data_IF_441925630967
#
_entry.id   IF_441925630967
#
_cell.length_a   1.000
_cell.length_b   1.000
_cell.length_c   1.000
_cell.angle_alpha   90.00
_cell.angle_beta   90.00
_cell.angle_gamma   90.00
#
_symmetry.space_group_name_H-M   'P 1'
#
loop_
_entity.id
_entity.type
_entity.pdbx_description
1 polymer ?
#
# COMPACT_ATOMS: atom_id res chain seq x y z
N UNK A 1 -41.62 8.47 -18.60
CA UNK A 1 -40.24 8.43 -19.52
C UNK A 1 -39.50 7.58 -18.32
N UNK A 2 -39.80 6.36 -18.31
CA UNK A 2 -39.63 5.08 -19.10
C UNK A 2 -38.34 4.64 -18.17
N UNK A 3 -37.89 3.85 -17.00
CA UNK A 3 -37.32 3.20 -15.99
C UNK A 3 -36.89 1.84 -17.45
N UNK A 4 -36.76 2.39 -18.78
CA UNK A 4 -36.17 1.64 -19.74
C UNK A 4 -34.49 1.24 -19.38
N UNK A 5 -33.63 1.91 -18.75
CA UNK A 5 -32.25 2.02 -19.33
C UNK A 5 -31.35 0.71 -18.22
N UNK A 6 -32.90 0.53 -17.13
CA UNK A 6 -31.98 -1.21 -15.99
C UNK A 6 -32.52 -2.12 -16.61
N UNK A 7 -32.96 -2.28 -17.69
CA UNK A 7 -32.94 -3.95 -18.30
C UNK A 7 -32.22 -4.17 -19.34
N UNK A 8 -31.00 -3.65 -19.47
CA UNK A 8 -30.32 -3.91 -20.63
C UNK A 8 -29.06 -4.75 -19.95
N UNK A 9 -29.02 -6.00 -19.52
CA UNK A 9 -28.25 -7.38 -18.93
C UNK A 9 -27.44 -7.27 -19.56
N UNK A 10 -26.98 -6.11 -20.20
CA UNK A 10 -25.30 -6.70 -21.38
C UNK A 10 -24.49 -7.44 -20.45
N UNK A 11 -24.27 -8.63 -20.89
CA UNK A 11 -22.40 -9.27 -20.38
C UNK A 11 -21.66 -8.38 -21.32
N UNK A 12 -21.91 -7.38 -21.09
CA UNK A 12 -20.46 -6.41 -21.60
C UNK A 12 -19.47 -7.06 -20.29
N UNK A 13 -18.55 -7.59 -20.93
CA UNK A 13 -17.19 -7.93 -20.55
C UNK A 13 -16.89 -6.32 -20.31
N UNK A 14 -16.45 -6.39 -18.94
CA UNK A 14 -15.53 -4.49 -19.02
C UNK A 14 -14.39 -4.48 -20.02
N UNK A 15 -14.55 -3.93 -21.00
CA UNK A 15 -13.54 -3.45 -22.05
C UNK A 15 -13.03 -2.45 -21.43
N UNK A 16 -11.52 -2.91 -20.24
CA UNK A 16 -10.84 -1.81 -19.90
C UNK A 16 -11.18 -0.17 -20.92
N UNK A 17 -11.69 0.36 -20.05
CA UNK A 17 -11.63 2.13 -20.58
C UNK A 17 -9.83 2.55 -20.68
N UNK A 18 -9.93 2.61 -22.43
CA UNK A 18 -8.97 2.98 -22.84
C UNK A 18 -8.78 4.10 -22.65
N UNK A 19 -8.27 5.18 -21.53
CA UNK A 19 -8.08 6.52 -21.30
C UNK A 19 -7.07 7.19 -21.90
N UNK A 20 -7.14 7.75 -22.99
CA UNK A 20 -5.76 8.63 -23.09
C UNK A 20 -5.49 9.91 -22.96
N UNK A 21 -4.19 10.33 -22.53
CA UNK A 21 -3.96 11.53 -22.23
C UNK A 21 -4.34 12.54 -20.96
N UNK A 22 -5.02 13.41 -21.06
CA UNK A 22 -5.45 14.06 -19.40
C UNK A 22 -6.34 13.06 -18.91
N UNK A 23 -7.30 12.55 -19.00
CA UNK A 23 -8.20 11.42 -18.56
C UNK A 23 -7.24 10.25 -17.73
N UNK A 24 -6.07 10.12 -18.11
CA UNK A 24 -4.82 8.82 -18.06
C UNK A 24 -4.45 9.68 -16.70
N UNK A 25 -4.08 10.76 -16.71
CA UNK A 25 -3.46 11.29 -15.97
C UNK A 25 -4.47 11.81 -14.39
N UNK A 26 -5.17 12.13 -14.72
CA UNK A 26 -6.71 12.39 -13.64
C UNK A 26 -6.91 11.08 -12.94
N UNK A 27 -7.02 10.20 -13.51
CA UNK A 27 -6.98 8.74 -13.34
C UNK A 27 -6.23 8.11 -12.57
N UNK A 28 -4.87 8.02 -13.08
CA UNK A 28 -3.41 8.49 -12.08
C UNK A 28 -3.05 9.40 -10.92
N UNK A 29 -3.48 10.56 -10.81
CA UNK A 29 -3.74 11.41 -9.45
C UNK A 29 -4.56 10.91 -9.12
N UNK A 30 -6.24 10.12 -9.02
CA UNK A 30 -7.10 9.21 -8.39
C UNK A 30 -7.01 8.36 -7.44
N UNK A 31 -5.97 7.51 -8.21
CA UNK A 31 -5.33 6.43 -8.11
C UNK A 31 -4.55 6.37 -6.31
N UNK A 32 -3.63 7.50 -6.04
CA UNK A 32 -2.76 8.14 -5.44
C UNK A 32 -3.23 7.90 -3.95
N UNK A 33 -4.75 8.42 -3.89
CA UNK A 33 -5.26 8.83 -2.37
C UNK A 33 -5.86 7.27 -1.74
N UNK A 34 -6.50 6.43 -3.29
CA UNK A 34 -6.87 5.38 -2.93
C UNK A 34 -6.19 3.96 -2.85
N UNK A 35 -4.89 4.26 -3.59
CA UNK A 35 -4.30 2.60 -3.54
C UNK A 35 -2.85 3.05 -3.02
N UNK A 36 -2.54 4.04 -3.21
CA UNK A 36 -1.11 4.39 -1.84
C UNK A 36 -1.14 4.99 -1.02
N UNK A 37 -1.68 5.14 -0.26
CA UNK A 37 -1.87 5.36 1.25
C UNK A 37 -1.22 4.41 2.23
N UNK A 38 -1.79 3.33 1.81
CA UNK A 38 -1.08 2.29 2.48
C UNK A 38 0.55 2.17 2.95
N UNK A 39 0.55 1.57 1.43
CA UNK A 39 2.41 1.44 0.91
C UNK A 39 3.02 3.04 1.47
N UNK A 40 2.33 4.04 1.32
CA UNK A 40 2.96 5.21 1.27
C UNK A 40 3.26 6.18 2.74
N UNK A 41 2.79 5.30 3.94
CA UNK A 41 3.02 5.17 5.48
C UNK A 41 3.88 4.33 6.01
N UNK A 42 3.96 3.12 5.07
CA UNK A 42 5.50 2.61 5.79
C UNK A 42 6.51 3.31 6.34
N UNK A 43 7.33 4.32 5.41
CA UNK A 43 8.08 5.03 6.15
C UNK A 43 8.53 5.41 7.57
N UNK A 44 6.89 5.73 8.05
CA UNK A 44 6.96 6.24 9.26
C UNK A 44 7.59 5.01 10.20
N UNK A 45 7.61 3.58 9.86
CA UNK A 45 7.95 2.89 10.88
C UNK A 45 8.66 1.49 10.75
N UNK A 46 8.77 1.71 9.47
CA UNK A 46 10.34 0.79 8.76
C UNK A 46 11.34 0.96 9.21
N UNK A 47 11.72 1.58 9.48
CA UNK A 47 13.27 1.42 9.68
C UNK A 47 13.69 1.35 11.22
N UNK A 48 12.12 1.79 12.27
CA UNK A 48 12.49 1.60 13.80
C UNK A 48 12.18 -0.04 13.67
N UNK A 49 11.68 -0.74 12.56
CA UNK A 49 11.25 -2.23 12.39
C UNK A 49 12.67 -3.05 12.30
N UNK A 50 13.52 -2.45 11.50
CA UNK A 50 15.27 -2.99 11.30
C UNK A 50 15.93 -2.84 12.64
N UNK A 51 15.92 -0.98 13.65
CA UNK A 51 16.59 -0.91 14.07
C UNK A 51 15.87 -0.30 15.17
N UNK A 52 16.05 -1.17 16.66
CA UNK A 52 15.38 -0.38 17.50
C UNK A 52 16.03 0.62 18.45
N UNK A 53 15.38 1.08 19.28
CA UNK A 53 15.70 2.45 20.18
C UNK A 53 16.71 1.93 21.17
N UNK A 54 16.87 0.47 21.55
CA UNK A 54 17.41 0.30 22.87
C UNK A 54 19.15 -0.39 22.06
N UNK A 55 18.83 -0.83 21.14
CA UNK A 55 19.95 -1.70 20.07
C UNK A 55 21.16 -0.43 20.09
N UNK A 56 22.63 -0.55 20.17
CA UNK A 56 23.52 0.40 19.62
C UNK A 56 23.23 0.63 18.16
N UNK A 57 24.12 2.22 17.83
CA UNK A 57 23.44 2.41 16.70
C UNK A 57 24.41 1.47 15.65
N UNK A 58 23.90 1.41 14.31
CA UNK A 58 23.88 0.74 13.46
C UNK A 58 25.27 1.21 12.62
N UNK A 59 26.31 0.15 12.11
CA UNK A 59 27.18 0.45 11.14
C UNK A 59 27.07 1.05 10.05
N UNK A 60 27.34 2.06 9.67
CA UNK A 60 27.24 2.46 8.37
C UNK A 60 26.96 1.63 6.96
N UNK A 61 27.84 0.50 6.89
CA UNK A 61 27.62 -0.85 5.73
C UNK A 61 26.34 -1.57 6.85
N UNK A 62 25.66 -1.56 8.05
CA UNK A 62 24.55 -2.12 7.86
C UNK A 62 23.39 -1.37 7.59
N UNK A 63 23.67 -0.08 7.81
CA UNK A 63 22.56 0.69 7.47
C UNK A 63 22.14 0.78 5.85
N UNK A 64 23.70 1.03 5.27
CA UNK A 64 23.48 0.65 3.90
C UNK A 64 23.01 -0.44 3.37
N UNK A 65 23.38 -1.49 3.80
CA UNK A 65 22.61 -3.29 3.54
C UNK A 65 21.09 -2.79 3.90
N UNK A 66 20.47 -2.74 5.04
CA UNK A 66 19.30 -2.15 5.15
C UNK A 66 18.40 -1.76 4.56
N UNK A 67 18.76 -0.42 4.06
CA UNK A 67 18.08 0.39 2.64
C UNK A 67 18.57 -0.66 1.48
N UNK A 68 19.50 -1.19 1.19
CA UNK A 68 19.31 -2.06 0.18
C UNK A 68 18.60 -2.94 -0.13
N UNK A 69 18.39 -3.54 1.18
CA UNK A 69 17.20 -4.68 1.14
C UNK A 69 15.74 -3.78 0.99
N UNK A 70 15.11 -2.51 1.41
CA UNK A 70 13.95 -2.42 1.16
C UNK A 70 14.02 -1.83 -0.07
N UNK A 71 14.87 -1.21 -0.82
CA UNK A 71 14.92 -0.64 -2.45
C UNK A 71 14.76 -2.26 -3.03
N UNK A 72 15.74 -3.40 -3.01
CA UNK A 72 15.56 -3.84 -3.87
C UNK A 72 14.03 -4.86 -3.55
N UNK A 73 13.32 -4.94 -2.29
CA UNK A 73 12.18 -5.54 -2.05
C UNK A 73 11.24 -4.63 -2.31
N UNK A 74 11.04 -3.42 -2.78
CA UNK A 74 10.44 -2.07 -3.07
C UNK A 74 10.82 -2.84 -5.17
N UNK A 75 11.76 -2.67 -5.57
CA UNK A 75 11.79 -3.48 -6.55
C UNK A 75 11.41 -4.93 -7.42
N UNK A 76 11.94 -5.17 -6.58
CA UNK A 76 10.87 -6.79 -7.12
C UNK A 76 9.63 -7.50 -6.89
N UNK A 77 8.99 -6.63 -5.38
CA UNK A 77 7.49 -6.67 -5.25
C UNK A 77 6.85 -6.07 -6.03
N UNK A 78 6.73 -4.84 -5.55
CA UNK A 78 5.20 -3.81 -5.99
C UNK A 78 6.01 -3.51 -7.22
N UNK A 79 7.42 -3.53 -7.87
CA UNK A 79 7.46 -2.96 -8.74
C UNK A 79 7.42 -4.01 -10.12
N UNK A 80 8.16 -4.85 -9.96
CA UNK A 80 8.29 -5.60 -10.55
C UNK A 80 7.09 -7.14 -10.98
N UNK A 81 7.11 -7.47 -9.94
CA UNK A 81 6.10 -8.74 -9.48
C UNK A 81 4.77 -7.56 -9.91
N UNK A 82 4.09 -7.12 -9.35
CA UNK A 82 2.79 -6.21 -9.30
C UNK A 82 2.81 -5.30 -10.60
N UNK A 83 3.35 -4.49 -10.20
CA UNK A 83 2.86 -3.44 -11.69
C UNK A 83 3.54 -4.21 -13.03
N UNK A 84 4.56 -4.64 -13.13
CA UNK A 84 5.08 -5.33 -14.47
C UNK A 84 4.59 -6.73 -15.21
N UNK A 85 4.78 -7.76 -14.14
CA UNK A 85 3.95 -8.80 -14.60
C UNK A 85 2.73 -8.65 -14.06
N UNK A 86 1.93 -9.04 -12.82
CA UNK A 86 0.55 -9.30 -12.14
C UNK A 86 -0.18 -8.39 -13.27
N UNK A 87 -0.09 -7.37 -13.62
CA UNK A 87 -0.72 -6.39 -14.20
C UNK A 87 -1.00 -6.49 -15.42
N UNK A 88 -0.03 -7.41 -15.89
CA UNK A 88 -0.36 -7.47 -17.40
C UNK A 88 -0.78 -9.39 -17.85
N UNK A 89 -0.65 -10.27 -16.91
CA UNK A 89 -1.01 -11.22 -16.49
C UNK A 89 -2.65 -11.35 -16.04
N UNK A 90 -3.10 -9.75 -15.59
CA UNK A 90 -4.30 -9.73 -14.70
C UNK A 90 -5.52 -10.40 -15.50
N UNK A 91 -6.71 -11.17 -15.07
CA UNK A 91 -7.05 -11.68 -15.91
C UNK A 91 -8.52 -11.27 -16.33
N UNK A 92 -8.98 -11.91 -17.37
CA UNK A 92 -9.62 -11.38 -18.60
C UNK A 92 -10.89 -10.54 -17.92
N UNK A 93 -10.69 -10.78 -17.18
CA UNK A 93 -12.67 -10.02 -15.94
C UNK A 93 -11.88 -8.63 -15.26
N UNK A 94 -10.52 -8.34 -15.42
CA UNK A 94 -9.89 -7.22 -14.79
C UNK A 94 -10.04 -7.23 -13.09
N UNK A 95 -10.14 -8.38 -12.71
CA UNK A 95 -10.15 -8.71 -11.03
C UNK A 95 -8.89 -9.52 -10.43
N UNK A 96 -8.22 -8.84 -9.55
CA UNK A 96 -7.18 -9.31 -9.35
C UNK A 96 -7.37 -9.40 -7.52
N UNK A 97 -6.52 -10.34 -7.33
CA UNK A 97 -6.44 -10.60 -5.49
C UNK A 97 -6.86 -12.08 -5.20
N UNK A 98 -6.06 -11.69 -3.58
CA UNK A 98 -6.76 -13.45 -2.84
C UNK A 98 -8.69 -12.72 -2.98
N UNK A 99 -9.30 -11.89 -2.79
CA UNK A 99 -10.75 -11.85 -3.11
C UNK A 99 -11.03 -12.01 -4.19
N UNK A 100 -10.60 -12.21 -5.36
CA UNK A 100 -10.55 -12.30 -6.74
C UNK A 100 -10.94 -13.75 -6.70
N UNK A 101 -9.95 -14.48 -6.16
CA UNK A 101 -9.68 -16.17 -6.41
C UNK A 101 -10.92 -16.40 -5.29
N UNK A 102 -11.22 -15.91 -3.77
CA UNK A 102 -12.16 -16.46 -3.01
C UNK A 102 -13.46 -16.46 -3.85
N UNK A 103 -14.10 -15.28 -4.68
CA UNK A 103 -15.39 -15.76 -5.51
C UNK A 103 -15.01 -16.18 -6.16
N UNK A 104 -13.78 -16.34 -7.46
CA UNK A 104 -14.03 -17.06 -8.38
C UNK A 104 -14.42 -18.89 -8.01
N UNK A 105 -13.48 -19.15 -6.49
CA UNK A 105 -14.13 -20.50 -6.04
C UNK A 105 -15.02 -20.44 -5.32
N UNK A 106 -15.76 -19.21 -5.53
CA UNK A 106 -17.33 -19.15 -4.66
C UNK A 106 -17.87 -18.10 -5.41
N UNK A 107 -18.31 -18.94 -6.63
CA UNK A 107 -19.07 -17.79 -7.91
C UNK A 107 -20.70 -17.40 -7.21
N UNK A 108 -20.69 -16.33 -6.68
CA UNK A 108 -22.50 -16.25 -6.06
C UNK A 108 -23.04 -16.94 -7.09
N UNK A 109 -24.05 -17.75 -5.87
CA UNK A 109 -25.09 -18.43 -7.03
C UNK A 109 -25.54 -17.58 -7.34
N UNK A 110 -25.87 -17.90 -9.15
CA UNK A 110 -26.50 -17.07 -9.67
C UNK A 110 -27.77 -17.49 -9.65
N UNK A 111 -28.50 -16.24 -8.79
CA UNK A 111 -29.98 -16.07 -8.52
C UNK A 111 -30.67 -16.61 -10.20
N UNK A 112 -31.53 -17.70 -10.32
CA UNK A 112 -31.71 -17.99 -11.79
C UNK A 112 -32.87 -17.21 -11.99
N UNK A 113 -32.51 -16.31 -12.96
CA UNK A 113 -33.75 -15.52 -13.25
C UNK A 113 -34.75 -16.02 -13.61
N UNK A 114 -34.90 -17.34 -13.90
CA UNK A 114 -35.89 -18.56 -13.92
C UNK A 114 -36.53 -18.66 -12.96
N UNK A 115 -36.36 -18.65 -11.75
CA UNK A 115 -37.15 -18.96 -10.57
C UNK A 115 -37.84 -17.79 -10.51
N UNK A 116 -37.23 -16.64 -10.84
CA UNK A 116 -38.17 -15.04 -10.45
C UNK A 116 -38.90 -14.91 -11.21
N UNK A 117 -38.69 -15.53 -12.90
CA UNK A 117 -39.39 -15.52 -13.98
C UNK A 117 -40.81 -16.64 -14.01
N UNK A 118 -40.83 -17.39 -13.00
CA UNK A 118 -42.60 -17.82 -12.63
C UNK A 118 -43.34 -17.20 -12.07
N UNK A 119 -42.90 -16.44 -11.71
CA UNK A 119 -43.64 -15.28 -10.79
C UNK A 119 -44.21 -14.17 -12.03
N UNK A 120 -43.82 -13.83 -13.03
CA UNK A 120 -44.08 -12.55 -14.02
C UNK A 120 -44.25 -13.06 -15.58
N UNK A 121 -44.06 -14.46 -15.54
CA UNK A 121 -44.72 -14.73 -17.11
C UNK A 121 -44.44 -13.76 -18.34
N UNK A 122 -42.98 -13.51 -18.40
CA UNK A 122 -42.34 -12.68 -19.69
C UNK A 122 -41.22 -13.53 -20.23
N UNK A 123 -41.27 -13.73 -21.65
CA UNK A 123 -40.15 -14.51 -22.00
C UNK A 123 -39.19 -13.45 -23.41
N UNK A 124 -38.28 -13.72 -22.80
CA UNK A 124 -37.01 -13.01 -23.85
C UNK A 124 -35.96 -14.13 -24.63
N UNK A 125 -35.56 -13.57 -25.46
CA UNK A 125 -35.14 -14.66 -26.47
C UNK A 125 -33.17 -15.21 -26.03
N UNK A 126 -33.25 -16.15 -25.59
CA UNK A 126 -31.84 -16.65 -25.24
C UNK A 126 -30.12 -16.00 -25.67
N UNK A 127 -30.21 -15.34 -25.74
CA UNK A 127 -28.38 -14.44 -25.76
C UNK A 127 -27.73 -15.66 -25.20
N UNK A 128 -26.54 -16.94 -25.91
CA UNK A 128 -25.99 -17.30 -25.27
C UNK A 128 -24.58 -16.65 -24.97
N UNK A 129 -24.21 -16.51 -24.02
CA UNK A 129 -23.12 -16.41 -22.95
C UNK A 129 -22.83 -17.68 -22.44
N UNK A 130 -21.77 -18.52 -23.23
CA UNK A 130 -21.21 -19.74 -22.74
C UNK A 130 -19.59 -18.75 -21.83
N UNK A 131 -19.74 -18.30 -20.86
CA UNK A 131 -18.81 -18.61 -20.13
C UNK A 131 -18.87 -19.56 -19.31
N UNK A 132 -17.42 -20.68 -19.78
CA UNK A 132 -17.18 -21.67 -19.08
C UNK A 132 -17.07 -21.68 -17.61
N UNK A 133 -17.43 -21.72 -16.91
CA UNK A 133 -16.79 -22.18 -14.90
C UNK A 133 -16.22 -23.20 -15.66
N UNK A 134 -14.58 -22.94 -15.57
CA UNK A 134 -14.27 -24.24 -15.60
C UNK A 134 -14.16 -25.25 -14.22
N UNK A 135 -14.89 -26.37 -14.30
CA UNK A 135 -15.00 -26.98 -13.08
C UNK A 135 -14.06 -27.65 -12.68
N UNK A 136 -13.42 -26.56 -11.78
CA UNK A 136 -11.89 -27.65 -10.99
C UNK A 136 -12.13 -28.64 -10.61
N UNK A 137 -11.20 -29.66 -10.30
CA UNK A 137 -11.58 -30.53 -9.56
C UNK A 137 -11.39 -30.90 -8.48
N UNK A 138 -12.77 -31.58 -8.03
CA UNK A 138 -13.40 -31.81 -6.67
C UNK A 138 -12.08 -32.01 -5.49
N UNK A 139 -10.91 -32.78 -6.09
CA UNK A 139 -9.79 -33.01 -5.03
C UNK A 139 -8.87 -32.07 -4.91
N UNK A 140 -8.91 -30.80 -5.84
CA UNK A 140 -8.39 -29.54 -5.99
C UNK A 140 -8.92 -28.17 -5.30
N UNK A 141 -10.20 -28.29 -5.83
CA UNK A 141 -11.24 -27.53 -4.69
C UNK A 141 -11.08 -27.19 -3.34
N UNK A 142 -10.46 -28.15 -2.56
CA UNK A 142 -10.22 -28.13 -1.18
C UNK A 142 -8.88 -27.42 -0.58
N UNK A 143 -8.10 -27.89 -1.17
CA UNK A 143 -6.83 -27.30 -0.65
C UNK A 143 -7.00 -25.80 -1.21
N UNK A 144 -7.14 -25.43 -2.41
CA UNK A 144 -7.48 -23.91 -2.87
C UNK A 144 -8.15 -23.39 -2.38
N UNK A 145 -9.45 -23.99 -1.27
CA UNK A 145 -10.54 -22.91 -1.03
C UNK A 145 -9.66 -22.84 0.68
N UNK A 146 -8.88 -23.90 1.25
CA UNK A 146 -8.16 -23.49 2.78
C UNK A 146 -7.01 -22.56 2.12
N UNK A 147 -6.10 -22.33 1.54
CA UNK A 147 -5.05 -21.50 1.06
C UNK A 147 -5.81 -19.88 0.42
N UNK A 148 -7.39 -20.27 0.15
CA UNK A 148 -7.95 -18.91 -0.05
C UNK A 148 -8.28 -18.03 0.67
N UNK A 149 -9.21 -19.00 1.96
CA UNK A 149 -9.37 -18.45 3.44
C UNK A 149 -8.43 -18.46 3.52
N UNK A 150 -7.04 -18.80 3.90
CA UNK A 150 -6.14 -18.62 4.72
C UNK A 150 -5.90 -17.07 4.16
N UNK A 151 -5.36 -17.07 2.95
CA UNK A 151 -4.79 -16.11 2.44
C UNK A 151 -6.02 -14.71 2.46
N UNK A 152 -7.03 -14.96 3.07
CA UNK A 152 -8.48 -13.50 2.65
C UNK A 152 -8.09 -13.13 3.93
N UNK A 153 -8.21 -14.48 5.05
CA UNK A 153 -7.92 -13.68 6.47
C UNK A 153 -6.20 -13.07 7.04
N UNK A 154 -5.56 -13.24 6.27
CA UNK A 154 -4.02 -12.50 6.39
C UNK A 154 -4.28 -11.26 5.69
N UNK A 155 -4.60 -11.25 4.97
CA UNK A 155 -5.27 -9.62 3.89
C UNK A 155 -6.06 -9.15 5.11
N UNK A 156 -7.34 -9.61 5.60
CA UNK A 156 -7.88 -9.01 7.08
C UNK A 156 -7.28 -8.23 8.01
N UNK A 157 -6.45 -9.37 8.38
CA UNK A 157 -5.35 -8.91 9.90
C UNK A 157 -4.59 -7.56 9.10
N UNK A 158 -4.00 -7.70 8.42
CA UNK A 158 -3.02 -6.71 7.47
C UNK A 158 -3.95 -5.08 7.60
N UNK A 159 -5.60 -5.50 7.40
CA UNK A 159 -5.93 -4.15 7.02
C UNK A 159 -6.29 -3.54 8.52
N UNK A 160 -6.23 -4.60 9.54
CA UNK A 160 -6.44 -3.98 10.78
C UNK A 160 -5.06 -3.52 11.62
N UNK A 161 -3.94 -3.99 11.39
CA UNK A 161 -3.28 -3.84 11.58
C UNK A 161 -2.10 -2.33 11.39
N UNK A 162 -2.37 -2.22 10.19
CA UNK A 162 -2.03 -1.14 9.10
C UNK A 162 -2.47 -0.02 9.83
N UNK A 163 -3.42 0.66 9.99
CA UNK A 163 -4.06 1.97 10.90
C UNK A 163 -3.75 1.69 12.16
N UNK A 164 -3.39 0.80 13.29
CA UNK A 164 -3.27 0.94 14.46
C UNK A 164 -1.85 1.40 14.51
N UNK A 165 -0.68 0.67 13.67
CA UNK A 165 0.86 0.86 13.39
C UNK A 165 1.25 2.56 13.12
N UNK A 166 -0.06 2.39 11.63
CA UNK A 166 0.48 4.47 11.56
C UNK A 166 0.12 5.24 12.07
N UNK A 167 -1.19 5.34 12.61
CA UNK A 167 -1.93 5.98 13.94
C UNK A 167 -1.05 6.34 15.19
N UNK A 168 -0.42 4.83 15.72
CA UNK A 168 0.89 4.92 16.91
C UNK A 168 1.71 5.65 16.61
N UNK A 169 2.33 4.98 15.13
CA UNK A 169 3.41 5.92 14.55
C UNK A 169 3.82 7.66 14.68
N UNK A 170 2.36 7.95 13.79
CA UNK A 170 1.91 9.26 13.83
C UNK A 170 2.25 10.17 15.27
N UNK A 171 1.44 9.44 16.57
CA UNK A 171 1.01 10.07 17.71
C UNK A 171 2.36 10.35 18.49
N UNK A 172 3.40 8.57 18.29
CA UNK A 172 4.81 8.99 18.19
C UNK A 172 5.56 10.14 17.59
N UNK A 173 5.17 10.61 16.87
CA UNK A 173 6.12 11.96 16.31
C UNK A 173 5.60 12.84 16.98
N UNK A 174 4.25 13.24 18.12
CA UNK A 174 3.87 14.52 18.34
C UNK A 174 4.98 14.33 19.94
N UNK A 175 5.40 13.03 20.44
CA UNK A 175 5.80 12.92 21.47
C UNK A 175 7.43 13.37 21.41
N UNK A 176 7.79 13.41 20.16
CA UNK A 176 9.16 14.60 20.12
C UNK A 176 8.77 15.76 20.03
N UNK A 177 8.08 16.11 19.53
CA UNK A 177 8.11 17.87 19.66
C UNK A 177 7.15 17.84 20.87
N UNK A 178 6.48 17.22 21.99
CA UNK A 178 6.24 17.68 22.95
C UNK A 178 6.45 16.56 23.41
N UNK A 179 7.45 16.35 24.45
CA UNK A 179 7.43 15.36 25.83
C UNK A 179 6.44 15.03 26.79
N UNK A 180 6.21 15.60 27.10
CA UNK A 180 4.83 15.79 27.83
C UNK A 180 3.46 14.74 27.24
N UNK A 181 3.93 14.51 26.14
CA UNK A 181 2.98 13.56 25.42
C UNK A 181 3.20 11.60 25.26
N UNK A 182 4.51 11.91 25.81
CA UNK A 182 5.05 10.36 25.88
C UNK A 182 4.58 9.69 26.35
N UNK A 183 3.61 9.73 27.73
CA UNK A 183 3.01 8.51 28.96
C UNK A 183 1.93 8.48 27.77
N UNK A 184 1.23 9.27 27.09
CA UNK A 184 -0.18 9.36 26.73
C UNK A 184 0.11 9.01 25.25
N UNK A 185 0.57 8.38 24.58
CA UNK A 185 0.74 8.17 23.05
C UNK A 185 -0.41 7.02 23.03
N UNK A 186 -0.55 5.97 23.80
CA UNK A 186 -1.12 5.06 23.76
C UNK A 186 -3.04 5.44 23.66
N UNK A 187 -3.05 5.94 25.12
CA UNK A 187 -4.59 6.34 24.98
C UNK A 187 -4.65 7.35 23.72
N UNK A 188 -3.78 8.37 23.48
CA UNK A 188 -4.65 9.42 22.00
C UNK A 188 -4.09 8.65 21.24
N UNK A 189 -3.89 7.52 20.78
CA UNK A 189 -3.74 6.72 19.60
C UNK A 189 -5.38 6.06 19.63
N UNK A 190 -5.47 5.41 20.54
CA UNK A 190 -6.91 4.42 21.00
C UNK A 190 -8.29 5.71 20.36
N UNK A 191 -7.90 7.15 21.02
CA UNK A 191 -8.96 7.88 21.23
C UNK A 191 -9.04 8.30 20.01
N UNK A 192 -8.12 8.46 18.47
CA UNK A 192 -7.54 8.98 16.91
C UNK A 192 -8.27 7.89 16.19
N UNK A 193 -8.10 6.59 17.04
CA UNK A 193 -8.48 5.35 15.95
C UNK A 193 -9.88 5.55 16.06
N UNK A 194 -10.86 5.17 17.46
CA UNK A 194 -12.16 5.65 17.10
C UNK A 194 -12.73 6.86 16.76
N UNK A 195 -12.25 7.59 17.04
CA UNK A 195 -12.73 9.04 15.90
C UNK A 195 -12.75 8.96 14.62
N UNK A 196 -11.69 8.13 13.76
CA UNK A 196 -11.54 7.85 12.17
C UNK A 196 -12.41 6.62 12.09
N UNK A 197 -13.03 5.60 12.71
CA UNK A 197 -13.75 5.00 12.68
C UNK A 197 -14.95 5.45 12.60
N UNK A 198 -15.34 6.41 13.63
CA UNK A 198 -16.66 7.02 13.18
C UNK A 198 -16.80 8.01 12.06
N UNK A 199 -15.87 8.59 12.00
CA UNK A 199 -16.10 9.41 10.89
C UNK A 199 -15.98 8.60 9.82
N UNK A 200 -15.23 7.62 9.11
CA UNK A 200 -15.44 6.84 8.09
C UNK A 200 -16.98 6.11 8.10
N UNK A 201 -17.85 5.88 9.03
CA UNK A 201 -19.57 5.29 8.74
C UNK A 201 -20.07 6.47 8.03
N UNK A 202 -20.14 7.65 7.86
CA UNK A 202 -20.61 8.53 7.13
C UNK A 202 -20.58 8.43 5.51
N UNK A 203 -19.42 7.72 4.95
CA UNK A 203 -19.31 7.62 3.45
C UNK A 203 -17.79 7.55 3.05
N UNK A 204 -17.56 6.36 1.98
CA UNK A 204 -16.36 5.89 1.64
C UNK A 204 -16.06 7.00 0.29
N UNK A 205 -16.99 7.12 -0.19
CA UNK A 205 -16.75 7.96 -1.75
C UNK A 205 -16.28 9.20 -1.93
N UNK A 206 -17.06 10.32 -0.98
CA UNK A 206 -16.35 11.53 -0.72
C UNK A 206 -14.94 11.52 -0.18
N UNK A 207 -14.41 10.58 0.73
CA UNK A 207 -13.35 10.37 1.40
C UNK A 207 -12.15 10.29 0.21
N UNK A 208 -12.21 9.52 -0.58
CA UNK A 208 -11.48 8.98 -1.17
C UNK A 208 -10.90 10.08 -2.64
N UNK A 209 -11.57 10.79 -2.77
CA UNK A 209 -11.65 12.07 -3.76
C UNK A 209 -10.71 12.97 -2.39
N UNK A 210 -10.62 13.45 -1.58
CA UNK A 210 -9.90 14.29 -0.43
C UNK A 210 -8.27 13.81 0.04
N UNK A 211 -8.54 12.18 -0.29
CA UNK A 211 -6.97 11.58 0.16
C UNK A 211 -6.12 11.81 -0.97
N UNK A 212 -6.63 12.05 -2.28
CA UNK A 212 -5.65 11.58 -3.33
C UNK A 212 -4.98 12.76 -3.36
N UNK A 213 -5.01 14.32 -3.19
CA UNK A 213 -4.42 15.43 -2.56
C UNK A 213 -3.66 15.38 -1.74
N UNK A 214 -4.18 15.07 -0.55
CA UNK A 214 -3.50 14.24 0.73
C UNK A 214 -1.69 13.62 0.49
N UNK A 215 -2.02 12.68 -0.17
CA UNK A 215 -1.49 11.52 -0.27
C UNK A 215 -0.59 11.91 -1.57
N UNK A 216 -0.84 12.86 -2.68
CA UNK A 216 0.52 13.43 -3.67
C UNK A 216 1.20 14.33 -2.41
N UNK A 217 0.59 15.30 -1.75
CA UNK A 217 1.22 16.39 -0.92
C UNK A 217 2.41 15.49 -0.15
N UNK A 218 1.75 14.46 0.64
CA UNK A 218 2.66 13.23 1.34
C UNK A 218 3.85 12.90 1.15
N UNK A 219 3.48 12.10 0.00
CA UNK A 219 4.46 11.59 -0.79
C UNK A 219 5.68 12.89 -1.54
N UNK A 220 5.20 14.01 -1.89
CA UNK A 220 5.77 14.95 -2.24
C UNK A 220 6.93 15.57 -1.18
N UNK A 221 6.45 15.33 0.20
CA UNK A 221 7.20 16.34 1.62
C UNK A 221 8.22 14.57 1.94
N UNK A 222 7.90 13.45 1.56
CA UNK A 222 8.37 12.41 1.38
C UNK A 222 9.60 12.52 0.75
N UNK A 223 9.70 12.68 -0.47
CA UNK A 223 10.67 12.79 -1.88
C UNK A 223 11.41 14.17 -1.17
N UNK A 224 10.82 15.29 -0.63
CA UNK A 224 11.61 16.28 -0.63
C UNK A 224 12.38 16.45 0.65
N UNK A 225 12.05 15.57 1.72
CA UNK A 225 13.48 15.46 2.97
C UNK A 225 14.12 14.62 2.64
N UNK A 226 13.57 13.40 1.91
CA UNK A 226 14.89 12.32 1.30
C UNK A 226 15.69 13.37 0.55
N UNK A 227 14.96 13.92 -0.30
CA UNK A 227 16.52 14.35 -1.07
C UNK A 227 17.25 15.88 -0.36
N UNK A 228 17.11 16.62 0.80
CA UNK A 228 17.83 17.11 1.37
C UNK A 228 18.54 16.07 2.70
N UNK A 229 18.28 15.47 2.60
CA UNK A 229 19.13 14.20 3.75
C UNK A 229 20.17 13.38 2.93
N UNK A 230 19.58 13.02 1.43
CA UNK A 230 20.47 12.58 0.77
C UNK A 230 21.82 13.86 0.69
N UNK A 231 21.74 15.15 0.52
CA UNK A 231 22.88 15.89 0.35
C UNK A 231 23.62 15.72 1.37
N UNK A 232 23.24 15.35 2.74
CA UNK A 232 24.48 15.33 3.65
C UNK A 232 25.06 14.01 3.37
N UNK A 233 24.75 13.29 2.72
CA UNK A 233 25.50 12.06 2.96
C UNK A 233 25.06 11.11 1.73
N UNK A 234 25.86 11.60 0.16
CA UNK A 234 25.35 10.81 -1.18
C UNK A 234 26.36 9.64 -1.34
N UNK A 235 27.31 9.12 -0.25
CA UNK A 235 27.11 7.69 -0.01
C UNK A 235 25.79 6.85 0.04
N UNK A 236 25.07 7.07 0.27
CA UNK A 236 24.01 6.23 0.22
C UNK A 236 23.52 5.44 -0.98
N UNK A 237 23.90 6.02 -2.10
CA UNK A 237 23.73 5.42 -3.30
C UNK A 237 24.18 4.41 -3.69
N UNK A 238 25.33 3.62 -2.66
CA UNK A 238 25.65 2.10 -2.87
C UNK A 238 24.36 1.28 -2.57
N UNK A 239 23.74 1.79 -1.60
CA UNK A 239 22.22 0.79 -1.66
C UNK A 239 21.13 0.42 -2.61
N UNK A 240 22.02 0.65 -4.18
CA UNK A 240 21.38 0.42 -5.06
C UNK A 240 21.80 -1.03 -5.62
N UNK A 241 23.04 -1.23 -5.39
CA UNK A 241 24.11 -2.34 -5.16
C UNK A 241 23.43 -3.59 -4.68
N UNK A 242 22.88 -4.65 -4.89
CA UNK A 242 21.52 -5.85 -3.85
C UNK A 242 23.34 -6.39 -3.32
N UNK A 243 24.19 -6.79 -3.57
CA UNK A 243 25.31 -7.12 -2.93
C UNK A 243 25.56 -6.50 -1.44
N UNK A 244 25.21 -5.62 -1.24
CA UNK A 244 25.28 -4.99 0.37
C UNK A 244 23.96 -5.24 0.83
N UNK A 245 22.71 -5.38 0.63
CA UNK A 245 21.55 -6.09 1.37
C UNK A 245 21.66 -7.99 1.39
N UNK A 246 22.73 -8.92 0.54
CA UNK A 246 23.35 -9.75 1.16
C UNK A 246 24.38 -9.96 1.73
N UNK A 247 25.34 -8.63 1.77
CA UNK A 247 26.28 -8.80 2.86
C UNK A 247 26.01 -8.82 4.12
N UNK A 248 24.97 -8.00 4.73
CA UNK A 248 24.24 -7.57 5.82
C UNK A 248 23.70 -8.57 6.22
N UNK A 249 22.75 -9.96 5.55
CA UNK A 249 22.53 -10.98 6.03
C UNK A 249 23.28 -11.89 6.80
N UNK A 250 24.59 -12.08 5.62
CA UNK A 250 25.77 -12.62 5.93
C UNK A 250 26.60 -12.18 7.17
N UNK A 251 26.54 -11.09 7.26
CA UNK A 251 27.51 -10.41 8.46
C UNK A 251 26.88 -10.73 9.59
N UNK A 252 25.74 -10.33 10.09
CA UNK A 252 24.72 -10.30 11.09
C UNK A 252 24.14 -11.69 11.01
N UNK A 253 23.65 -12.47 10.01
CA UNK A 253 23.39 -13.65 10.55
C UNK A 253 21.94 -13.91 11.25
N UNK A 254 21.27 -12.33 11.47
CA UNK A 254 20.15 -12.18 11.71
C UNK A 254 19.40 -11.86 10.86
N UNK A 255 17.80 -12.78 10.67
CA UNK A 255 17.21 -12.42 9.90
C UNK A 255 15.88 -11.39 9.85
N UNK A 256 15.89 -11.59 11.42
CA UNK A 256 14.97 -11.05 11.82
C UNK A 256 14.83 -9.71 11.59
N UNK A 257 15.73 -8.61 10.96
CA UNK A 257 15.94 -7.74 10.23
C UNK A 257 15.35 -7.72 8.82
N UNK A 258 14.68 -8.93 8.48
CA UNK A 258 13.92 -9.04 7.30
C UNK A 258 12.15 -8.72 7.75
N UNK A 259 11.74 -9.01 8.72
CA UNK A 259 10.87 -8.32 9.32
C UNK A 259 10.77 -7.21 9.05
N UNK A 260 11.46 -6.36 9.45
CA UNK A 260 11.74 -4.79 9.53
C UNK A 260 11.72 -4.29 7.70
N UNK A 261 12.48 -4.91 6.98
CA UNK A 261 11.93 -5.16 5.68
C UNK A 261 11.10 -5.31 5.08
N UNK A 262 10.56 -6.19 5.27
CA UNK A 262 8.82 -7.30 5.00
C UNK A 262 8.23 -5.61 5.25
N UNK A 263 7.53 -4.99 6.31
CA UNK A 263 6.94 -3.57 6.62
C UNK A 263 7.16 -2.86 5.96
N UNK A 264 8.30 -2.58 4.89
CA UNK A 264 7.95 -1.74 3.27
C UNK A 264 7.27 -2.05 2.31
N UNK A 265 7.06 -3.10 2.44
CA UNK A 265 5.73 -4.13 0.82
C UNK A 265 4.61 -4.37 1.60
N UNK A 266 4.14 -3.73 2.74
CA UNK A 266 2.96 -3.82 3.15
C UNK A 266 1.98 -2.61 2.50
N UNK A 267 0.70 -2.83 1.84
CA UNK A 267 -0.11 -2.18 1.38
C UNK A 267 0.14 -3.02 -0.36
N UNK A 268 1.40 -3.59 -0.36
CA UNK A 268 1.54 -3.96 -1.72
C UNK A 268 0.40 -4.79 -2.52
N UNK A 269 -0.68 -5.26 -1.84
CA UNK A 269 -1.30 -6.00 -2.14
C UNK A 269 -2.83 -5.35 -2.83
N UNK A 270 -2.56 -4.13 -1.89
CA UNK A 270 -4.02 -2.91 -2.65
C UNK A 270 -3.64 -2.60 -4.36
N UNK A 271 -2.29 -2.35 -4.99
CA UNK A 271 -2.21 -2.21 -6.42
C UNK A 271 -2.64 -3.71 -7.01
N UNK A 272 -3.19 -5.03 -6.34
CA UNK A 272 -3.39 -6.16 -7.29
C UNK A 272 -4.94 -6.05 -6.98
N UNK A 273 -5.35 -5.38 -5.47
CA UNK A 273 -6.39 -6.21 -5.09
C UNK A 273 -7.67 -4.66 -6.14
N UNK A 274 -6.77 -3.85 -6.64
CA UNK A 274 -8.00 -2.63 -7.20
C UNK A 274 -7.38 -2.54 -8.35
N UNK A 275 -7.51 -3.47 -8.97
CA UNK A 275 -6.93 -3.59 -10.49
C UNK A 275 -8.48 -3.96 -11.34
N UNK A 276 -9.47 -3.98 -10.66
CA UNK A 276 -11.04 -4.19 -10.95
C UNK A 276 -11.71 -2.75 -11.50
N UNK A 277 -10.75 -1.71 -10.94
CA UNK A 277 -11.69 -0.15 -10.23
C UNK A 277 -10.95 0.88 -11.10
N UNK A 278 -9.37 0.53 -11.70
CA UNK A 278 -8.56 1.01 -12.05
C UNK A 278 -7.75 0.75 -13.34
N UNK A 279 -7.34 1.44 -14.24
CA UNK A 279 -6.93 1.17 -15.58
C UNK A 279 -5.20 0.51 -15.01
N UNK A 280 -4.70 -0.67 -15.51
CA UNK A 280 -3.59 -0.64 -15.73
C UNK A 280 -2.49 0.04 -15.82
N UNK A 281 -2.78 1.05 -17.43
CA UNK A 281 -1.67 2.06 -17.38
C UNK A 281 -1.97 3.13 -16.37
N UNK A 282 -3.28 3.46 -15.79
CA UNK A 282 -3.04 4.58 -14.69
C UNK A 282 -1.94 3.82 -13.47
N UNK A 283 -2.10 2.69 -13.55
CA UNK A 283 -1.27 2.55 -12.10
C UNK A 283 0.01 1.73 -12.15
N UNK A 284 0.24 2.23 -13.44
CA UNK A 284 1.75 1.94 -14.22
C UNK A 284 2.38 2.88 -14.19
N UNK A 285 1.74 3.91 -14.81
CA UNK A 285 2.06 5.70 -14.75
C UNK A 285 2.15 5.86 -13.25
N UNK A 286 1.77 5.97 -12.31
CA UNK A 286 1.21 6.61 -11.01
C UNK A 286 2.04 6.40 -10.31
N UNK A 287 2.42 4.78 -10.20
CA UNK A 287 3.16 4.01 -9.44
C UNK A 287 4.89 4.47 -9.55
N UNK A 288 5.23 4.06 -11.00
CA UNK A 288 6.67 4.03 -11.39
C UNK A 288 7.06 5.42 -11.66
N UNK A 289 5.98 6.34 -12.46
CA UNK A 289 6.69 8.02 -11.96
C UNK A 289 6.96 8.50 -10.93
N UNK A 290 5.75 8.33 -10.05
CA UNK A 290 6.01 9.15 -8.75
C UNK A 290 5.87 8.12 -7.48
N UNK A 291 5.47 7.24 -6.89
CA UNK A 291 5.29 6.82 -5.85
C UNK A 291 6.27 5.90 -5.54
N UNK A 292 6.92 4.88 -6.55
CA UNK A 292 8.26 4.42 -6.03
C UNK A 292 9.48 5.21 -5.98
N UNK A 293 9.58 6.30 -6.86
CA UNK A 293 10.81 7.11 -6.96
C UNK A 293 10.74 8.03 -5.81
N UNK A 294 9.55 8.43 -5.48
CA UNK A 294 9.14 9.31 -3.77
C UNK A 294 9.72 7.89 -2.65
N UNK A 295 8.89 7.02 -2.36
CA UNK A 295 9.74 6.07 -1.69
C UNK A 295 11.14 5.84 -1.26
N UNK A 296 11.63 4.91 -2.70
CA UNK A 296 13.22 5.11 -2.67
C UNK A 296 13.83 6.27 -1.79
N UNK A 297 13.69 7.58 -2.66
CA UNK A 297 14.07 8.72 -2.02
C UNK A 297 13.77 8.85 -0.42
N UNK A 298 12.73 8.43 0.13
CA UNK A 298 12.24 8.97 1.76
C UNK A 298 13.11 7.79 2.37
N UNK A 299 13.78 6.78 1.68
CA UNK A 299 14.61 5.58 2.50
C UNK A 299 15.99 5.67 2.69
N UNK A 300 16.59 6.39 1.06
CA UNK A 300 17.78 6.80 1.29
C UNK A 300 18.22 8.04 2.05
N UNK A 301 17.07 8.97 2.29
CA UNK A 301 17.35 9.73 3.00
C UNK A 301 16.84 9.93 4.17
N UNK A 302 16.34 8.50 4.95
CA UNK A 302 16.18 8.70 6.40
C UNK A 302 17.77 7.70 6.62
N UNK A 303 18.57 6.53 5.81
CA UNK A 303 19.15 6.39 6.61
C UNK A 303 20.50 6.84 6.05
N UNK A 304 20.41 8.00 5.11
CA UNK A 304 21.53 8.69 5.03
C UNK A 304 21.69 9.63 6.28
N UNK A 305 20.48 9.93 6.86
CA UNK A 305 20.67 10.72 8.08
C UNK A 305 20.57 9.94 9.41
N UNK A 306 20.36 8.51 9.49
CA UNK A 306 20.94 7.50 10.14
C UNK A 306 22.67 6.99 10.40
N UNK A 307 23.16 7.55 9.42
CA UNK A 307 24.29 7.62 9.43
C UNK A 307 25.36 8.22 9.79
N UNK A 308 25.07 9.97 9.95
CA UNK A 308 25.31 10.95 9.94
C UNK A 308 25.31 11.30 11.40
N UNK A 309 24.12 11.08 12.25
CA UNK A 309 23.25 11.30 13.46
C UNK A 309 23.45 10.40 14.61
N UNK A 310 23.78 9.21 14.07
CA UNK A 310 23.86 7.98 14.22
C UNK A 310 22.48 7.89 15.85
N UNK A 311 22.96 7.71 17.15
CA UNK A 311 21.88 7.46 18.30
C UNK A 311 21.14 8.72 18.61
N UNK A 312 20.99 9.51 18.52
CA UNK A 312 19.97 10.81 18.25
C UNK A 312 18.89 10.35 17.89
N UNK A 313 18.91 9.48 16.56
CA UNK A 313 18.02 9.49 15.41
C UNK A 313 16.87 8.00 15.70
N UNK A 314 17.36 7.12 16.93
CA UNK A 314 16.99 6.19 16.93
C UNK A 314 16.29 5.62 17.70
N UNK A 315 15.49 6.65 18.73
CA UNK A 315 14.17 6.91 18.98
C UNK A 315 13.07 6.80 18.38
N UNK A 316 13.22 8.22 17.32
CA UNK A 316 12.09 7.92 16.20
C UNK A 316 12.62 8.01 14.81
N UNK A 317 13.31 7.15 13.84
CA UNK A 317 14.19 7.28 12.39
C UNK A 317 13.28 8.51 11.92
N UNK A 318 11.75 8.37 11.45
CA UNK A 318 11.31 8.87 10.82
C UNK A 318 11.38 10.29 10.89
N UNK A 319 10.76 11.08 12.28
CA UNK A 319 9.95 11.92 12.58
C UNK A 319 11.82 13.07 12.87
N UNK A 320 12.89 12.09 13.15
CA UNK A 320 14.13 13.05 13.77
C UNK A 320 15.06 13.04 12.09
N UNK A 321 14.10 12.60 11.16
CA UNK A 321 15.26 12.78 10.42
C UNK A 321 14.49 14.39 8.99
N UNK A 322 13.27 14.76 9.69
CA UNK A 322 12.33 15.55 8.63
C UNK A 322 13.90 17.09 9.05
N UNK A 323 14.31 17.66 7.73
CA UNK A 323 14.90 19.38 7.77
C UNK A 323 14.33 20.05 8.80
N UNK A 324 14.87 20.65 10.03
CA UNK A 324 14.62 21.85 10.03
C UNK A 324 14.28 21.59 11.95
N UNK A 325 14.22 22.39 13.00
CA UNK A 325 13.20 22.26 14.25
C UNK A 325 12.46 21.28 14.38
N UNK A 326 12.98 20.71 15.47
CA UNK A 326 11.79 19.49 15.86
C UNK A 326 10.33 20.27 16.09
N UNK A 327 10.18 21.32 15.80
CA UNK A 327 8.38 22.46 15.88
C UNK A 327 8.37 22.81 14.92
N UNK A 328 9.12 23.10 13.76
CA UNK A 328 8.82 23.93 12.61
C UNK A 328 7.63 23.50 11.66
N UNK A 329 7.27 24.66 11.09
CA UNK A 329 6.00 24.36 10.15
C UNK A 329 5.86 23.13 9.09
N UNK A 330 6.96 22.77 8.76
CA UNK A 330 7.54 21.60 8.23
C UNK A 330 7.08 20.16 8.86
N UNK A 331 8.04 20.41 10.10
CA UNK A 331 7.57 19.02 11.03
C UNK A 331 5.71 19.00 11.34
N UNK A 332 5.31 20.00 11.45
CA UNK A 332 3.67 20.04 11.96
C UNK A 332 3.22 19.41 10.63
N UNK A 333 3.09 19.95 9.31
CA UNK A 333 3.17 19.56 8.22
C UNK A 333 2.90 18.36 8.01
N UNK A 334 4.11 17.59 8.31
CA UNK A 334 4.55 16.22 7.90
C UNK A 334 3.66 15.38 8.91
N UNK A 335 3.37 15.56 10.47
CA UNK A 335 2.60 15.12 11.24
C UNK A 335 1.26 15.14 10.98
N UNK A 336 0.73 16.65 10.89
CA UNK A 336 -0.53 16.42 10.67
C UNK A 336 -1.32 15.75 8.92
N UNK A 337 -0.32 15.18 7.62
CA UNK A 337 -0.56 14.62 6.59
C UNK A 337 -0.04 12.88 7.03
N UNK A 338 0.28 12.45 7.98
CA UNK A 338 0.51 11.07 8.23
C UNK A 338 -0.40 10.49 9.14
#
# INVERSE_FOLDING_TARGET
MSLSILENGSADRRSAVEVHGFALLTLSFQTLGIIYSDIGTSPLYVLNGIWHADDPAPSEEDVVGGISAIVWALTILPLLKYVLICLRFGTTEGEGGTYALFQGLFPPERKDPEVDRILTGDSFKKSGSTASSAKLNEKLWWPLLVLSLFGTSLTIADGVFTPAVSVTSAVSGIAIAKPSVGDDVIPISIAFLVALFLVQSRGTSLLAYIFAPVTFIWLALLASTGIVNIISYPGIFRAFDPSRAIMLFVRTRDYDLLAGVLLAITGCEALFANLGQFNMASIQLSFASFVYPSLVLAYLGQGARLIVDGEAVLSNIFYSTIPGRPEGPLFWSVIQMS
#
